data_IF_699781151563
#
_entry.id   IF_699781151563
#
_cell.length_a   1.000
_cell.length_b   1.000
_cell.length_c   1.000
_cell.angle_alpha   90.00
_cell.angle_beta   90.00
_cell.angle_gamma   90.00
#
_symmetry.space_group_name_H-M   'P 1'
#
loop_
_entity.id
_entity.type
_entity.pdbx_description
1 polymer ?
#
# COMPACT_ATOMS: atom_id res chain seq x y z
N UNK A 1 7.93 28.62 10.57
CA UNK A 1 7.86 27.59 9.42
C UNK A 1 7.20 26.09 10.93
N UNK A 2 6.05 25.86 10.66
CA UNK A 2 5.30 24.50 11.37
C UNK A 2 6.09 23.52 11.34
N UNK A 3 5.54 22.20 12.50
CA UNK A 3 6.70 21.19 12.45
C UNK A 3 5.90 20.18 11.31
N UNK A 4 7.14 19.46 11.07
CA UNK A 4 6.63 18.50 10.08
C UNK A 4 5.68 17.26 10.25
N UNK A 5 4.95 16.91 9.78
CA UNK A 5 3.83 16.58 10.35
C UNK A 5 3.97 14.89 9.31
N UNK A 6 4.71 14.99 8.67
CA UNK A 6 4.48 13.16 8.05
C UNK A 6 5.46 11.83 8.82
N UNK A 7 6.03 12.15 9.64
CA UNK A 7 6.57 11.57 10.72
C UNK A 7 5.35 11.08 11.31
N UNK A 8 4.46 11.68 11.79
CA UNK A 8 3.32 11.32 12.77
C UNK A 8 2.54 10.70 11.95
N UNK A 9 1.93 11.03 10.40
CA UNK A 9 0.99 10.79 9.39
C UNK A 9 1.82 9.20 9.57
N UNK A 10 2.97 9.00 8.96
CA UNK A 10 3.74 7.81 8.52
C UNK A 10 3.42 6.64 10.23
N UNK A 11 3.51 7.10 11.03
CA UNK A 11 3.47 6.41 12.63
C UNK A 11 1.64 5.74 12.42
N UNK A 12 1.02 6.79 12.30
CA UNK A 12 -0.66 6.32 12.57
C UNK A 12 -0.66 5.48 10.95
N UNK A 13 -0.45 5.44 10.07
CA UNK A 13 -0.77 4.76 9.09
C UNK A 13 -0.13 3.15 9.21
N UNK A 14 1.26 3.36 9.78
CA UNK A 14 1.90 2.03 10.07
C UNK A 14 0.84 0.79 11.14
N UNK A 15 0.41 2.02 11.87
CA UNK A 15 -0.50 1.28 13.36
C UNK A 15 -1.35 0.71 12.46
N UNK A 16 -2.37 1.51 11.35
CA UNK A 16 -3.88 0.55 11.09
C UNK A 16 -3.11 -0.43 9.99
N UNK A 17 -2.14 -0.22 8.92
CA UNK A 17 -1.71 -1.49 8.70
C UNK A 17 -1.25 -2.38 9.34
N UNK A 18 -0.56 -2.54 10.63
CA UNK A 18 0.00 -3.54 11.48
C UNK A 18 -1.61 -4.00 11.89
N UNK A 19 -2.36 -2.89 12.37
CA UNK A 19 -3.98 -3.88 12.77
C UNK A 19 -4.68 -4.67 11.84
N UNK A 20 -4.15 -4.32 10.60
CA UNK A 20 -4.97 -4.88 9.86
C UNK A 20 -4.37 -6.29 8.76
N UNK A 21 -3.11 -6.32 9.40
CA UNK A 21 -2.21 -7.48 8.76
C UNK A 21 -2.64 -8.57 10.32
N UNK A 22 -3.40 -8.27 11.26
CA UNK A 22 -3.24 -9.29 12.25
C UNK A 22 -4.97 -9.20 12.48
N UNK A 23 -6.29 -8.73 11.68
CA UNK A 23 -7.44 -9.10 11.46
C UNK A 23 -7.97 -9.81 10.54
N UNK A 24 -7.27 -10.10 9.80
CA UNK A 24 -7.51 -11.00 8.50
C UNK A 24 -8.42 -12.35 8.55
N UNK A 25 -8.68 -12.83 9.73
CA UNK A 25 -9.57 -14.08 9.77
C UNK A 25 -11.28 -13.45 9.20
N UNK A 26 -11.16 -12.26 8.88
CA UNK A 26 -13.06 -11.99 9.06
C UNK A 26 -13.23 -10.86 7.68
N UNK A 27 -12.99 -11.08 6.15
CA UNK A 27 -13.01 -10.65 5.67
C UNK A 27 -14.37 -10.50 5.01
N UNK A 28 -14.87 -9.13 4.99
CA UNK A 28 -16.07 -8.57 3.99
C UNK A 28 -16.13 -7.00 3.34
N UNK A 29 -16.75 -7.48 2.70
CA UNK A 29 -17.15 -6.60 1.58
C UNK A 29 -16.44 -4.66 1.77
N UNK A 30 -16.89 -4.52 3.21
CA UNK A 30 -16.41 -2.92 3.51
C UNK A 30 -15.32 -3.09 3.96
N UNK A 31 -14.43 -4.11 4.57
CA UNK A 31 -13.41 -4.34 4.93
C UNK A 31 -11.87 -4.27 3.65
N UNK A 32 -12.66 -4.89 2.63
CA UNK A 32 -12.15 -4.85 0.85
C UNK A 32 -11.71 -2.87 0.76
N UNK A 33 -12.80 -2.17 0.48
CA UNK A 33 -12.75 -0.52 0.19
C UNK A 33 -11.74 -0.09 1.34
N UNK A 34 -12.46 -0.83 2.86
CA UNK A 34 -11.38 0.10 3.88
C UNK A 34 -9.64 -0.38 3.56
N UNK A 35 -9.23 -1.62 3.08
CA UNK A 35 -7.62 -1.57 2.77
C UNK A 35 -7.36 -1.34 2.00
N UNK A 36 -8.10 -0.51 0.46
CA UNK A 36 -7.27 -0.11 -0.47
C UNK A 36 -7.60 1.06 0.07
N UNK A 37 -8.61 2.20 0.70
CA UNK A 37 -7.94 3.25 1.09
C UNK A 37 -6.99 3.56 2.21
N UNK A 38 -7.13 2.58 2.94
CA UNK A 38 -5.50 2.48 3.52
C UNK A 38 -3.77 2.31 3.16
N UNK A 39 -4.54 1.92 1.97
CA UNK A 39 -3.02 1.39 1.27
C UNK A 39 -2.73 3.19 0.39
N UNK A 40 -4.00 3.64 0.06
CA UNK A 40 -3.90 5.11 -0.38
C UNK A 40 -3.28 5.63 0.18
N UNK A 41 -3.81 6.12 1.76
CA UNK A 41 -2.89 6.56 2.85
C UNK A 41 -1.21 6.39 2.78
N UNK A 42 -1.18 5.27 2.58
CA UNK A 42 0.08 4.89 2.71
C UNK A 42 1.36 5.50 1.40
N UNK A 43 0.37 5.18 0.18
CA UNK A 43 1.12 5.80 -1.01
C UNK A 43 0.90 7.21 -0.41
N UNK A 44 -0.14 8.01 -0.05
CA UNK A 44 -0.20 9.52 -0.13
C UNK A 44 1.18 9.90 1.15
N UNK A 45 1.52 9.07 2.14
CA UNK A 45 2.40 9.13 3.23
C UNK A 45 4.22 9.28 2.39
N UNK A 46 4.08 7.90 1.71
CA UNK A 46 5.36 7.87 0.85
C UNK A 46 5.48 9.13 -0.50
N UNK A 47 4.91 9.10 -0.90
CA UNK A 47 5.09 10.76 -1.54
C UNK A 47 5.02 12.10 -0.67
N UNK A 48 4.78 12.48 0.33
CA UNK A 48 4.89 13.48 1.06
C UNK A 48 5.98 13.47 1.70
N UNK A 49 6.51 12.02 1.87
CA UNK A 49 8.06 11.97 2.69
C UNK A 49 9.17 12.07 2.00
N UNK A 50 8.52 11.52 0.67
CA UNK A 50 9.89 11.55 -0.47
C UNK A 50 9.76 13.04 -1.09
N UNK A 51 9.17 13.88 -1.16
CA UNK A 51 9.59 15.54 -1.74
C UNK A 51 9.38 16.40 -0.30
N UNK A 52 9.18 16.07 0.56
CA UNK A 52 8.88 17.00 1.89
C UNK A 52 10.61 17.18 2.36
N UNK A 53 11.65 18.55 2.48
CA UNK A 53 12.43 18.96 2.72
C UNK A 53 13.00 19.10 4.03
N UNK A 54 11.37 19.18 4.84
CA UNK A 54 11.71 19.70 5.84
C UNK A 54 11.92 18.36 7.17
N UNK A 55 11.54 17.48 6.39
CA UNK A 55 11.78 15.88 7.03
C UNK A 55 12.76 15.38 6.70
N UNK A 56 14.16 15.66 7.45
CA UNK A 56 15.64 15.60 6.92
C UNK A 56 16.19 14.30 7.67
N UNK A 57 15.57 13.51 8.68
CA UNK A 57 16.31 12.48 9.29
C UNK A 57 16.10 11.33 8.49
N UNK A 58 17.14 10.61 8.17
CA UNK A 58 17.20 9.54 7.25
C UNK A 58 17.45 8.46 7.81
N UNK A 59 16.99 8.29 9.90
CA UNK A 59 16.49 6.83 10.42
C UNK A 59 15.15 6.93 10.19
N UNK A 60 14.48 7.78 9.89
CA UNK A 60 13.42 7.92 9.80
C UNK A 60 12.55 7.26 8.53
N UNK A 61 13.50 6.90 7.17
CA UNK A 61 13.27 6.23 6.01
C UNK A 61 13.20 4.51 6.03
N UNK A 62 13.63 4.00 7.54
CA UNK A 62 13.49 2.84 7.54
C UNK A 62 11.86 2.67 7.56
N UNK A 63 11.25 3.70 8.20
CA UNK A 63 9.75 3.47 8.39
C UNK A 63 8.67 3.48 7.27
N UNK A 64 9.31 4.64 6.23
CA UNK A 64 8.74 4.77 4.94
C UNK A 64 8.93 3.57 4.25
N UNK A 65 10.32 2.71 4.23
CA UNK A 65 9.98 1.31 3.70
C UNK A 65 9.71 0.22 4.23
N UNK A 66 8.98 0.02 5.36
CA UNK A 66 8.14 -0.56 6.22
C UNK A 66 6.98 -0.37 5.82
N UNK A 67 6.87 1.06 5.84
CA UNK A 67 5.02 0.89 5.05
C UNK A 67 4.93 0.64 3.73
N UNK A 68 5.80 0.74 2.57
CA UNK A 68 5.61 0.35 1.19
C UNK A 68 5.82 -1.32 1.47
N UNK A 69 6.46 -1.84 2.31
CA UNK A 69 6.15 -3.50 2.57
C UNK A 69 5.11 -4.25 3.04
N UNK A 70 4.80 -3.70 3.69
CA UNK A 70 3.20 -3.33 4.34
C UNK A 70 2.45 -3.53 3.65
N UNK A 71 2.14 -2.65 2.85
CA UNK A 71 1.21 -1.91 1.77
C UNK A 71 1.22 -3.13 1.06
N UNK A 72 2.62 -3.24 0.50
CA UNK A 72 2.68 -4.56 -0.92
C UNK A 72 1.89 -6.28 -0.03
N UNK A 73 2.09 -6.23 0.94
CA UNK A 73 1.56 -7.13 1.32
C UNK A 73 0.19 -7.33 1.68
N UNK A 74 -0.33 -6.15 2.05
CA UNK A 74 -1.68 -6.28 1.96
C UNK A 74 -2.76 -6.19 0.25
N UNK A 75 -2.00 -5.61 -0.07
CA UNK A 75 -2.12 -5.48 -1.34
C UNK A 75 -2.66 -7.22 -1.88
N UNK A 76 -1.32 -7.91 -1.45
CA UNK A 76 -1.32 -9.38 -1.99
C UNK A 76 -2.25 -10.21 -1.41
N UNK A 77 -2.22 -9.48 -0.56
CA UNK A 77 -3.62 -10.25 0.56
C UNK A 77 -5.06 -10.15 -0.25
N UNK A 78 -5.31 -8.03 -0.80
CA UNK A 78 -6.45 -7.95 -1.04
C UNK A 78 -7.07 -8.96 -2.78
N UNK A 79 -5.56 -9.56 -3.30
CA UNK A 79 -5.88 -10.32 -4.04
C UNK A 79 -6.02 -11.83 -4.17
N UNK A 80 -5.91 -12.71 -2.88
CA UNK A 80 -5.92 -13.80 -2.55
C UNK A 80 -7.14 -14.32 -2.73
N UNK A 81 -7.58 -15.46 -3.75
CA UNK A 81 -8.85 -16.04 -4.23
C UNK A 81 -9.68 -16.60 -3.06
N UNK A 82 -8.75 -16.65 -1.97
CA UNK A 82 -9.77 -17.62 -0.55
C UNK A 82 -10.74 -16.22 -0.02
N UNK A 83 -10.14 -15.22 -0.54
CA UNK A 83 -11.05 -13.90 0.17
C UNK A 83 -12.41 -13.80 -0.90
N UNK A 84 -12.51 -14.36 -1.80
CA UNK A 84 -13.11 -14.35 -2.94
C UNK A 84 -14.60 -15.16 -2.14
N UNK A 85 -13.62 -16.76 -2.09
CA UNK A 85 -15.07 -17.62 -1.32
C UNK A 85 -15.36 -17.12 0.12
N UNK A 86 -14.55 -16.36 1.43
CA UNK A 86 -15.32 -15.39 2.16
C UNK A 86 -15.93 -14.76 2.12
N UNK A 87 -16.14 -13.58 0.80
CA UNK A 87 -16.74 -12.97 0.21
C UNK A 87 -17.84 -13.14 -0.11
N UNK A 88 -17.93 -14.56 -0.99
CA UNK A 88 -18.99 -15.16 -1.60
C UNK A 88 -20.47 -16.17 -0.47
N UNK A 89 -19.20 -16.55 0.80
CA UNK A 89 -19.82 -17.36 2.07
C UNK A 89 -21.03 -16.32 3.37
N UNK A 90 -20.19 -15.08 3.60
CA UNK A 90 -20.47 -14.14 3.89
C UNK A 90 -22.03 -13.74 3.58
N UNK A 91 -21.98 -13.98 2.11
CA UNK A 91 -23.33 -13.84 0.77
C UNK A 91 -24.81 -14.28 1.18
N UNK A 92 -23.95 -15.67 1.82
CA UNK A 92 -25.41 -16.76 1.60
C UNK A 92 -26.24 -16.93 3.43
N UNK A 93 -25.99 -16.29 4.03
CA UNK A 93 -25.70 -16.39 5.19
C UNK A 93 -27.15 -15.01 5.78
N UNK A 94 -26.86 -13.76 5.16
CA UNK A 94 -27.99 -12.80 5.03
C UNK A 94 -28.74 -12.16 3.93
N UNK A 95 -29.80 -12.87 3.44
CA UNK A 95 -30.35 -11.88 2.52
C UNK A 95 -29.94 -12.03 0.78
N UNK A 96 -30.65 -12.54 -0.43
CA UNK A 96 -30.57 -12.43 -1.16
C UNK A 96 -30.94 -11.09 -1.76
N UNK A 97 -29.94 -10.21 -2.35
CA UNK A 97 -30.21 -9.25 -2.77
C UNK A 97 -29.37 -8.99 -4.32
N UNK A 98 -29.59 -8.64 -5.38
CA UNK A 98 -29.31 -8.44 -6.54
C UNK A 98 -28.06 -7.85 -6.39
N UNK A 99 -26.68 -8.11 -6.30
CA UNK A 99 -25.45 -7.26 -6.97
C UNK A 99 -25.21 -6.52 -6.09
N UNK A 100 -23.93 -6.74 -4.71
CA UNK A 100 -23.67 -5.56 -4.14
C UNK A 100 -22.20 -4.84 -4.25
N UNK A 101 -22.89 -3.74 -4.38
CA UNK A 101 -21.70 -2.51 -4.73
C UNK A 101 -20.62 -2.47 -3.65
N UNK A 102 -19.68 -2.15 -4.34
CA UNK A 102 -18.18 -1.14 -3.31
C UNK A 102 -18.63 0.45 -3.86
N UNK A 103 -18.16 0.76 -3.18
CA UNK A 103 -18.09 2.34 -3.20
C UNK A 103 -16.15 2.23 -3.84
N UNK A 104 -16.32 2.56 -4.53
CA UNK A 104 -15.04 3.10 -5.80
C UNK A 104 -14.55 4.63 -5.97
N UNK A 105 -13.38 5.07 -5.05
CA UNK A 105 -13.34 6.48 -5.91
C UNK A 105 -12.24 6.86 -6.72
N UNK A 106 -12.84 7.05 -8.21
CA UNK A 106 -11.91 7.28 -9.04
C UNK A 106 -11.58 8.87 -9.02
N UNK A 107 -10.56 9.46 -8.29
CA UNK A 107 -10.15 10.89 -8.50
C UNK A 107 -10.96 11.55 -7.62
N UNK A 108 -11.89 13.14 -8.15
CA UNK A 108 -12.82 13.42 -7.49
C UNK A 108 -14.16 12.34 -7.44
N UNK A 109 -14.68 11.51 -8.06
CA UNK A 109 -15.43 10.87 -8.45
C UNK A 109 -15.62 9.72 -7.82
N UNK A 110 -17.34 9.51 -7.12
CA UNK A 110 -17.24 8.27 -5.89
C UNK A 110 -18.70 7.78 -6.66
N UNK A 111 -18.48 6.33 -7.09
CA UNK A 111 -19.50 5.93 -7.64
C UNK A 111 -20.05 4.13 -6.75
N UNK A 112 -20.42 3.53 -7.02
CA UNK A 112 -20.84 2.21 -6.31
C UNK A 112 -20.82 0.95 -7.69
N UNK A 113 -20.08 0.08 -7.68
CA UNK A 113 -19.83 -0.86 -8.50
C UNK A 113 -20.01 -2.17 -7.96
N UNK A 114 -20.57 -3.30 -8.72
CA UNK A 114 -20.64 -4.57 -8.10
C UNK A 114 -19.05 -5.26 -7.75
N UNK A 115 -19.01 -5.77 -6.66
CA UNK A 115 -17.62 -6.51 -6.67
C UNK A 115 -17.67 -7.68 -7.15
N UNK A 116 -17.09 -7.81 -8.28
CA UNK A 116 -16.28 -8.85 -9.29
C UNK A 116 -15.25 -9.17 -9.13
N UNK A 117 -14.58 -10.31 -9.37
CA UNK A 117 -13.12 -10.89 -9.31
C UNK A 117 -12.24 -9.60 -10.33
N UNK A 118 -12.82 -9.26 -11.77
CA UNK A 118 -11.88 -8.79 -12.59
C UNK A 118 -12.24 -7.40 -12.19
N UNK A 119 -12.97 -6.29 -11.55
CA UNK A 119 -12.88 -5.19 -10.90
C UNK A 119 -11.83 -4.93 -9.60
N UNK A 120 -11.72 -5.89 -8.36
CA UNK A 120 -10.94 -6.29 -7.30
C UNK A 120 -9.49 -6.31 -7.82
N UNK A 121 -9.22 -7.42 -9.11
CA UNK A 121 -7.69 -7.13 -9.84
C UNK A 121 -7.46 -5.87 -10.12
N UNK A 122 -8.38 -5.25 -11.35
CA UNK A 122 -8.08 -4.16 -11.72
C UNK A 122 -7.81 -2.88 -10.49
N UNK A 123 -8.72 -2.76 -9.33
CA UNK A 123 -8.34 -1.72 -8.31
C UNK A 123 -7.41 -2.25 -7.51
N UNK A 124 -6.87 -3.43 -7.06
CA UNK A 124 -5.92 -3.80 -6.45
C UNK A 124 -4.25 -3.20 -7.57
N UNK A 125 -4.58 -3.49 -8.71
CA UNK A 125 -3.34 -3.52 -9.86
C UNK A 125 -3.43 -1.44 -9.71
N UNK A 126 -4.39 -1.10 -9.70
CA UNK A 126 -4.23 0.09 -10.15
C UNK A 126 -3.30 0.99 -8.61
N UNK A 127 -3.69 0.48 -7.39
CA UNK A 127 -2.72 0.72 -6.52
C UNK A 127 -1.46 0.31 -6.37
N UNK A 128 -1.25 -1.08 -7.13
CA UNK A 128 0.24 -1.39 -7.18
C UNK A 128 0.82 -0.95 -8.18
N UNK A 129 0.63 -0.39 -9.29
CA UNK A 129 0.85 0.83 -10.14
C UNK A 129 1.71 1.92 -9.55
N UNK A 130 0.54 2.56 -8.90
CA UNK A 130 0.94 3.61 -7.72
C UNK A 130 2.15 3.78 -7.01
N UNK A 131 1.85 2.18 -6.36
CA UNK A 131 2.66 2.10 -5.24
C UNK A 131 4.59 1.84 -6.10
N UNK A 132 4.64 1.45 -6.95
CA UNK A 132 5.45 1.14 -8.10
C UNK A 132 6.35 2.28 -8.47
N UNK A 133 5.60 3.60 -9.19
CA UNK A 133 5.79 4.82 -9.32
C UNK A 133 6.21 5.72 -8.28
N UNK A 134 6.24 5.14 -6.80
CA UNK A 134 6.96 6.46 -5.74
C UNK A 134 7.65 5.77 -5.05
N UNK A 135 8.01 4.42 -5.41
CA UNK A 135 9.48 3.99 -4.65
C UNK A 135 11.23 4.13 -5.09
N UNK A 136 11.17 3.91 -6.55
CA UNK A 136 12.05 4.88 -7.02
C UNK A 136 12.44 6.47 -6.63
N UNK A 137 11.13 7.51 -6.17
CA UNK A 137 11.32 8.53 -5.24
C UNK A 137 11.77 8.57 -4.12
N UNK A 138 10.99 7.56 -3.06
CA UNK A 138 11.43 7.04 -1.92
C UNK A 138 13.40 6.87 -2.10
N UNK A 139 13.38 5.90 -2.57
CA UNK A 139 15.12 5.68 -2.91
C UNK A 139 16.08 6.93 -3.47
N UNK A 140 15.53 7.89 -4.13
CA UNK A 140 16.62 8.91 -4.96
C UNK A 140 16.24 10.17 -3.70
N UNK A 141 15.06 10.04 -2.80
CA UNK A 141 15.10 10.99 -1.81
C UNK A 141 16.41 10.40 -0.72
N UNK A 142 16.73 8.93 -0.59
CA UNK A 142 17.93 8.78 0.23
C UNK A 142 19.37 8.72 -0.39
N UNK A 143 19.38 9.06 -1.78
CA UNK A 143 21.23 9.19 -2.24
C UNK A 143 21.76 9.79 -1.70
N UNK A 144 22.88 10.27 -1.82
CA UNK A 144 24.14 10.98 -1.41
C UNK A 144 23.88 12.33 -1.95
N UNK A 145 22.68 12.98 -2.87
CA UNK A 145 22.41 13.93 -3.62
C UNK A 145 20.55 14.28 -3.13
N UNK A 146 20.08 13.10 -2.79
CA UNK A 146 18.95 13.15 -2.31
C UNK A 146 18.70 14.40 -1.29
N UNK A 147 17.08 14.37 -0.99
CA UNK A 147 16.36 15.45 -0.08
C UNK A 147 16.89 15.46 1.61
N UNK A 148 17.28 14.11 1.51
CA UNK A 148 17.57 13.44 2.79
C UNK A 148 18.80 13.57 3.44
N UNK A 149 20.26 13.95 2.38
CA UNK A 149 21.38 14.08 2.72
C UNK A 149 21.94 12.62 3.18
N UNK A 150 22.00 11.87 2.75
CA UNK A 150 22.17 10.60 4.22
C UNK A 150 23.52 10.10 3.81
N UNK A 151 24.70 11.34 3.50
CA UNK A 151 25.86 11.28 3.30
C UNK A 151 26.23 11.56 4.82
N UNK A 152 25.36 11.47 6.19
CA UNK A 152 25.97 11.32 7.73
C UNK A 152 25.30 10.28 8.29
N UNK A 153 25.45 9.28 7.37
CA UNK A 153 24.29 7.73 7.98
C UNK A 153 25.95 6.35 7.34
N UNK A 154 25.80 5.39 8.54
CA UNK A 154 26.74 4.59 8.39
C UNK A 154 26.81 4.09 7.26
N UNK A 155 27.35 3.22 6.55
CA UNK A 155 27.35 2.37 4.85
C UNK A 155 26.26 1.19 5.30
N UNK A 156 26.78 0.76 6.26
CA UNK A 156 25.89 -0.55 6.58
C UNK A 156 24.33 -0.37 6.60
N UNK A 157 23.87 0.73 7.12
CA UNK A 157 22.46 1.52 7.15
C UNK A 157 22.48 1.74 5.86
N UNK A 158 22.63 2.24 4.85
CA UNK A 158 22.77 2.89 3.60
C UNK A 158 22.52 1.51 2.94
N UNK A 159 23.41 0.61 3.03
CA UNK A 159 23.32 -0.67 2.44
C UNK A 159 21.94 -1.67 2.30
N UNK A 160 21.62 -1.35 3.78
CA UNK A 160 20.78 -2.14 4.57
C UNK A 160 18.83 -1.63 4.11
N UNK A 161 19.06 -0.30 3.83
CA UNK A 161 17.61 0.80 3.52
C UNK A 161 18.03 0.57 1.92
N UNK A 162 18.54 0.43 0.75
CA UNK A 162 18.97 0.11 -0.40
C UNK A 162 18.36 -1.11 -0.64
N UNK A 163 18.84 -1.91 0.00
CA UNK A 163 18.16 -3.29 0.21
C UNK A 163 16.99 -3.75 -0.14
N UNK A 164 16.15 -2.63 1.05
CA UNK A 164 15.03 -3.11 1.23
C UNK A 164 13.94 -2.83 0.34
N UNK A 165 14.67 -1.35 -0.14
CA UNK A 165 13.58 -0.76 -1.65
C UNK A 165 14.08 -1.56 -2.56
N UNK A 166 14.71 -2.22 -2.82
CA UNK A 166 15.45 -3.66 -4.15
C UNK A 166 14.25 -4.72 -3.48
N UNK A 167 14.43 -5.25 -2.34
CA UNK A 167 13.22 -6.44 -2.34
C UNK A 167 12.01 -5.64 -2.42
N UNK A 168 11.45 -4.77 -1.89
CA UNK A 168 9.98 -4.19 -1.68
C UNK A 168 9.71 -4.12 -3.40
N UNK A 169 10.77 -3.37 -4.31
CA UNK A 169 10.83 -3.39 -5.51
C UNK A 169 10.50 -4.96 -6.53
N UNK A 170 10.77 -5.60 -5.68
CA UNK A 170 11.06 -7.05 -6.21
C UNK A 170 9.22 -7.64 -6.08
N UNK A 171 9.61 -7.84 -5.22
CA UNK A 171 7.88 -8.10 -4.34
C UNK A 171 6.72 -7.63 -5.38
N UNK A 172 6.78 -6.01 -5.53
CA UNK A 172 6.00 -5.64 -6.33
C UNK A 172 5.72 -6.40 -7.92
N UNK A 173 6.80 -6.40 -8.62
CA UNK A 173 7.32 -6.48 -9.71
C UNK A 173 6.43 -8.35 -9.85
N UNK A 174 6.95 -9.04 -8.41
CA UNK A 174 6.44 -10.73 -8.36
C UNK A 174 4.95 -10.66 -8.12
N UNK A 175 4.67 -9.77 -7.89
CA UNK A 175 3.01 -9.71 -7.46
C UNK A 175 2.02 -9.68 -8.76
N UNK A 176 2.87 -8.22 -9.54
CA UNK A 176 2.18 -7.67 -10.91
C UNK A 176 2.33 -8.83 -11.98
N UNK A 177 3.53 -9.88 -11.65
CA UNK A 177 3.87 -10.96 -12.43
C UNK A 177 2.68 -12.03 -12.53
N UNK A 178 2.29 -12.28 -10.98
CA UNK A 178 1.20 -13.20 -10.42
C UNK A 178 -0.09 -12.91 -10.89
N UNK A 179 -0.46 -11.61 -10.88
CA UNK A 179 -1.73 -10.84 -11.54
C UNK A 179 -2.18 -11.19 -12.93
N UNK A 180 -0.79 -11.09 -13.82
CA UNK A 180 -1.15 -11.41 -14.91
C UNK A 180 -0.99 -12.71 -15.41
N UNK A 181 -0.36 -13.79 -14.76
CA UNK A 181 -0.56 -14.96 -14.91
C UNK A 181 -1.81 -15.92 -14.29
N UNK A 182 -2.41 -15.33 -13.68
CA UNK A 182 -4.04 -15.27 -13.05
C UNK A 182 -5.21 -15.07 -13.58
N UNK A 183 -4.55 -14.09 -14.99
CA UNK A 183 -5.99 -13.49 -15.47
C UNK A 183 -6.20 -14.45 -16.44
N UNK A 184 -5.35 -15.55 -17.42
CA UNK A 184 -5.46 -16.32 -18.05
C UNK A 184 -5.99 -17.74 -17.83
#
# INVERSE_FOLDING_TARGET
MGPCRCFAAALEVSAKLNKLDSTIDTWSIEAYSRLLDLIREAVGVLQQYSTCRLCGDPVQFTLYTIIAQQATSCLNLALDPKMDDQLLVANTRACPTPGRTIKVKVGEYETRVPLDPKLKAALALVELEKLRAILPNLGQAFEANGVKQAKHVDDAVLKYQRRLVEETTRDIQDLKRGMKNGAA
#
